data_IF_470672593868
#
_entry.id   IF_470672593868
#
_cell.length_a   1.000
_cell.length_b   1.000
_cell.length_c   1.000
_cell.angle_alpha   90.00
_cell.angle_beta   90.00
_cell.angle_gamma   90.00
#
_symmetry.space_group_name_H-M   'P 1'
#
loop_
_entity.id
_entity.type
_entity.pdbx_description
1 polymer ?
#
# COMPACT_ATOMS: atom_id res chain seq x y z
N UNK A 1 -14.08 -30.42 -45.54
CA UNK A 1 -14.06 -29.72 -44.51
C UNK A 1 -14.36 -30.28 -43.10
N UNK A 2 -12.68 -29.82 -42.24
CA UNK A 2 -12.62 -30.33 -40.81
C UNK A 2 -12.88 -29.05 -40.00
N UNK A 3 -13.93 -28.80 -38.81
CA UNK A 3 -14.03 -28.10 -38.01
C UNK A 3 -13.01 -27.61 -37.09
N UNK A 4 -12.46 -26.18 -37.45
CA UNK A 4 -11.26 -26.04 -36.33
C UNK A 4 -11.73 -25.75 -34.80
N UNK A 5 -11.56 -26.33 -34.34
CA UNK A 5 -12.44 -26.34 -32.69
C UNK A 5 -11.42 -24.86 -32.43
N UNK A 6 -12.34 -23.92 -32.33
CA UNK A 6 -11.77 -22.58 -31.58
C UNK A 6 -11.55 -22.75 -30.20
N UNK A 7 -10.51 -22.96 -29.68
CA UNK A 7 -9.84 -22.82 -28.75
C UNK A 7 -10.81 -21.20 -28.25
N UNK A 8 -11.58 -21.41 -26.94
CA UNK A 8 -12.15 -20.69 -26.37
C UNK A 8 -11.50 -20.35 -25.48
N UNK A 9 -10.57 -19.08 -25.32
CA UNK A 9 -9.46 -18.65 -24.17
C UNK A 9 -10.31 -17.96 -23.25
N UNK A 10 -10.66 -18.95 -21.73
CA UNK A 10 -11.55 -18.43 -21.13
C UNK A 10 -10.24 -18.46 -19.98
N UNK A 11 -10.03 -16.70 -19.80
CA UNK A 11 -9.35 -16.11 -18.63
C UNK A 11 -9.47 -17.25 -17.14
N UNK A 12 -7.79 -17.95 -17.14
CA UNK A 12 -8.13 -19.22 -16.37
C UNK A 12 -8.35 -18.50 -14.60
N UNK A 13 -9.14 -18.41 -13.79
CA UNK A 13 -9.61 -18.18 -13.16
C UNK A 13 -8.72 -19.39 -12.10
N UNK A 14 -7.49 -18.72 -11.11
CA UNK A 14 -6.63 -19.12 -9.99
C UNK A 14 -7.52 -19.90 -8.73
N UNK A 15 -7.29 -21.17 -8.87
CA UNK A 15 -8.13 -21.81 -7.99
C UNK A 15 -7.83 -21.29 -5.99
N UNK A 16 -8.33 -21.76 -5.12
CA UNK A 16 -7.84 -21.56 -4.12
C UNK A 16 -6.53 -22.04 -4.00
N UNK A 17 -6.67 -23.21 -3.95
CA UNK A 17 -5.24 -24.10 -3.83
C UNK A 17 -4.14 -23.31 -4.60
N UNK A 18 -4.10 -22.87 -5.48
CA UNK A 18 -3.20 -22.57 -6.79
C UNK A 18 -2.97 -21.20 -6.11
N UNK A 19 -4.29 -20.33 -5.27
CA UNK A 19 -3.21 -19.39 -4.38
C UNK A 19 -2.43 -19.58 -3.54
N UNK A 20 -2.69 -20.82 -2.59
CA UNK A 20 -2.42 -21.13 -1.73
C UNK A 20 -0.61 -21.06 -1.90
N UNK A 21 -0.64 -22.24 -3.10
CA UNK A 21 0.44 -22.57 -3.35
C UNK A 21 1.26 -21.44 -3.54
N UNK A 22 0.98 -20.33 -4.54
CA UNK A 22 1.43 -19.45 -5.23
C UNK A 22 2.66 -18.52 -3.83
N UNK A 23 1.63 -18.81 -3.05
CA UNK A 23 2.18 -17.98 -1.82
C UNK A 23 3.09 -18.81 -0.96
N UNK A 24 2.75 -20.31 -1.01
CA UNK A 24 4.01 -20.78 -0.19
C UNK A 24 5.57 -20.97 -1.23
N UNK A 25 5.51 -21.11 -2.40
CA UNK A 25 6.25 -21.17 -3.59
C UNK A 25 6.54 -19.95 -3.33
N UNK A 26 6.82 -18.45 -3.57
CA UNK A 26 6.81 -17.52 -3.72
C UNK A 26 7.52 -17.22 -2.14
N UNK A 27 7.22 -17.19 -1.54
CA UNK A 27 7.94 -17.12 0.23
C UNK A 27 8.80 -17.98 0.47
N UNK A 28 8.87 -19.23 0.05
CA UNK A 28 10.34 -19.82 0.10
C UNK A 28 10.99 -19.47 -0.46
N UNK A 29 11.08 -18.93 -1.91
CA UNK A 29 11.98 -18.50 -3.11
C UNK A 29 12.38 -17.04 -3.25
N UNK A 30 11.73 -16.03 -2.17
CA UNK A 30 12.34 -14.73 -1.92
C UNK A 30 13.78 -14.33 -2.55
N UNK A 31 14.73 -15.44 -2.22
CA UNK A 31 16.08 -15.37 -2.92
C UNK A 31 15.84 -15.01 -4.40
N UNK A 32 14.80 -15.32 -5.43
CA UNK A 32 14.97 -15.23 -6.50
C UNK A 32 14.50 -14.05 -7.12
N UNK A 33 14.13 -12.83 -6.06
CA UNK A 33 12.96 -11.80 -6.68
C UNK A 33 14.18 -10.88 -5.90
N UNK A 34 15.64 -10.82 -6.72
CA UNK A 34 16.48 -9.64 -5.84
C UNK A 34 16.58 -8.41 -6.78
N UNK A 35 15.28 -8.08 -7.64
CA UNK A 35 15.07 -6.64 -8.15
C UNK A 35 15.97 -6.88 -9.38
N UNK A 36 16.97 -7.52 -10.01
CA UNK A 36 17.52 -7.93 -10.97
C UNK A 36 16.90 -7.60 -12.33
N UNK A 37 17.60 -6.80 -13.18
CA UNK A 37 16.60 -6.88 -14.61
C UNK A 37 16.27 -8.57 -14.83
N UNK A 38 15.32 -8.99 -15.04
CA UNK A 38 14.33 -9.59 -15.64
C UNK A 38 14.50 -11.07 -14.57
N UNK A 39 14.86 -11.10 -13.58
CA UNK A 39 15.14 -11.62 -12.47
C UNK A 39 13.67 -12.09 -11.94
N UNK A 40 12.65 -11.43 -11.45
CA UNK A 40 11.60 -11.33 -11.22
C UNK A 40 10.51 -12.20 -11.96
N UNK A 41 10.88 -11.45 -13.87
CA UNK A 41 9.95 -12.59 -14.56
C UNK A 41 10.07 -13.98 -14.63
N UNK A 42 11.99 -14.42 -14.54
CA UNK A 42 11.93 -15.56 -14.64
C UNK A 42 11.57 -16.21 -13.25
N UNK A 43 11.92 -16.00 -11.91
CA UNK A 43 11.40 -16.31 -10.71
C UNK A 43 10.08 -16.65 -11.11
N UNK A 44 9.20 -15.54 -11.26
CA UNK A 44 7.48 -16.27 -11.74
C UNK A 44 7.17 -17.41 -12.85
N UNK A 45 8.19 -17.71 -13.76
CA UNK A 45 8.00 -18.51 -14.41
C UNK A 45 8.40 -19.71 -13.88
N UNK A 46 9.39 -19.79 -12.83
CA UNK A 46 9.53 -20.69 -12.40
C UNK A 46 8.73 -21.24 -10.91
N UNK A 47 7.96 -20.43 -10.75
CA UNK A 47 6.88 -20.63 -10.23
C UNK A 47 5.61 -20.74 -11.00
N UNK A 48 5.28 -20.66 -11.71
CA UNK A 48 4.13 -21.04 -12.51
C UNK A 48 4.52 -22.66 -13.28
N UNK A 49 5.58 -22.71 -13.42
CA UNK A 49 6.38 -24.15 -13.40
C UNK A 49 5.86 -25.15 -12.57
N UNK A 50 6.18 -25.24 -11.22
CA UNK A 50 6.08 -25.91 -10.47
C UNK A 50 4.35 -26.05 -9.94
N UNK A 51 3.43 -25.11 -10.53
CA UNK A 51 2.40 -25.29 -9.80
C UNK A 51 1.68 -26.13 -11.30
N UNK A 52 2.07 -26.90 -12.25
CA UNK A 52 2.17 -27.25 -13.41
C UNK A 52 0.85 -26.21 -14.17
N UNK A 53 0.82 -24.54 -14.08
CA UNK A 53 0.12 -24.21 -14.77
C UNK A 53 0.63 -23.23 -15.96
N UNK A 54 1.66 -23.64 -16.63
CA UNK A 54 2.19 -22.98 -18.03
C UNK A 54 1.11 -23.31 -19.14
N UNK A 55 1.49 -21.70 -19.76
CA UNK A 55 0.45 -21.27 -20.78
C UNK A 55 -0.71 -21.18 -20.32
N UNK A 56 -1.47 -21.35 -19.08
CA UNK A 56 -2.69 -20.62 -18.51
C UNK A 56 -2.79 -19.68 -17.81
N UNK A 57 -1.41 -19.56 -16.83
CA UNK A 57 -1.35 -18.22 -16.20
C UNK A 57 -0.34 -18.01 -16.85
N UNK A 58 0.10 -16.24 -17.11
CA UNK A 58 1.43 -15.56 -17.42
C UNK A 58 2.33 -15.28 -15.96
N UNK A 59 3.54 -14.79 -16.24
CA UNK A 59 4.62 -14.56 -15.31
C UNK A 59 3.59 -13.36 -14.77
N UNK A 60 3.36 -12.29 -15.49
CA UNK A 60 2.66 -10.86 -15.29
C UNK A 60 1.23 -11.05 -14.54
N UNK A 61 0.15 -11.71 -14.65
CA UNK A 61 -0.70 -12.42 -13.72
C UNK A 61 -0.69 -13.07 -12.98
N UNK A 62 0.74 -13.73 -12.25
CA UNK A 62 1.44 -14.14 -11.00
C UNK A 62 1.45 -13.27 -10.07
N UNK A 63 2.64 -12.64 -10.96
CA UNK A 63 2.96 -10.98 -9.98
C UNK A 63 1.73 -10.25 -9.87
N UNK A 64 0.90 -10.27 -10.69
CA UNK A 64 -0.39 -9.52 -10.36
C UNK A 64 -1.49 -9.61 -9.15
N UNK A 65 -1.33 -10.95 -8.99
CA UNK A 65 -2.20 -11.48 -8.19
C UNK A 65 -1.57 -11.62 -6.68
N UNK A 66 -0.05 -11.73 -6.35
CA UNK A 66 0.71 -11.97 -5.33
C UNK A 66 0.86 -10.41 -4.94
N UNK A 67 1.45 -9.02 -5.81
CA UNK A 67 0.54 -7.84 -5.23
C UNK A 67 -0.60 -7.57 -5.26
N UNK A 68 -1.96 -7.91 -5.51
CA UNK A 68 -3.30 -7.57 -4.64
C UNK A 68 -3.42 -8.55 -3.32
N UNK A 69 -2.16 -9.52 -3.64
CA UNK A 69 -2.84 -10.28 -1.67
C UNK A 69 -1.81 -9.23 -0.71
N UNK A 70 -1.02 -9.14 -1.50
CA UNK A 70 0.05 -8.14 -0.42
C UNK A 70 -0.72 -6.53 0.26
N UNK A 71 -1.58 -6.11 -0.97
CA UNK A 71 -2.50 -5.04 -0.87
C UNK A 71 -3.46 -5.38 -0.01
N UNK A 72 -3.93 -6.32 0.22
CA UNK A 72 -5.33 -6.54 0.87
C UNK A 72 -4.26 -7.30 2.37
N UNK A 73 -3.17 -7.66 2.61
CA UNK A 73 -2.83 -8.33 4.04
C UNK A 73 -2.27 -6.51 4.37
N UNK A 74 -1.48 -5.94 3.73
CA UNK A 74 -1.58 -4.47 4.13
C UNK A 74 -2.26 -3.73 4.86
N UNK A 75 -3.93 -3.45 4.01
CA UNK A 75 -4.66 -2.65 4.56
C UNK A 75 -5.48 -3.75 5.52
N UNK A 76 -4.81 -5.14 5.91
CA UNK A 76 -6.16 -5.79 7.21
C UNK A 76 -4.79 -5.42 8.45
N UNK A 77 -3.47 -5.21 8.34
CA UNK A 77 -2.49 -5.50 9.29
C UNK A 77 -2.12 -3.98 9.60
N UNK A 78 -2.15 -3.18 9.15
CA UNK A 78 -2.14 -1.86 9.08
C UNK A 78 -3.67 -0.84 8.92
N UNK A 79 -4.77 -1.17 9.51
CA UNK A 79 -5.54 -0.21 9.14
C UNK A 79 -5.63 1.18 9.87
N UNK A 80 -5.74 2.21 8.86
CA UNK A 80 -5.64 3.68 9.67
C UNK A 80 -6.42 3.58 10.43
N UNK A 81 -5.92 4.63 11.54
CA UNK A 81 -5.97 4.73 12.68
C UNK A 81 -7.15 5.35 12.95
N UNK A 82 -7.97 4.77 13.43
CA UNK A 82 -9.11 4.28 14.18
C UNK A 82 -9.82 3.54 14.49
N UNK A 83 -9.59 2.34 14.32
CA UNK A 83 -10.77 1.47 13.51
C UNK A 83 -9.85 -0.19 14.37
N UNK A 84 -9.46 0.03 15.84
CA UNK A 84 -8.39 -1.18 16.52
C UNK A 84 -9.10 -2.06 17.13
N UNK A 85 -10.17 -1.91 16.50
CA UNK A 85 -11.10 -3.33 17.46
C UNK A 85 -11.69 -4.61 16.68
N UNK A 86 -12.34 -3.73 15.36
CA UNK A 86 -12.96 -4.28 14.15
C UNK A 86 -11.75 -5.08 13.16
N UNK A 87 -10.58 -4.80 13.41
CA UNK A 87 -9.70 -5.32 12.72
C UNK A 87 -9.17 -6.92 12.79
N UNK A 88 -9.02 -7.09 13.82
CA UNK A 88 -8.64 -8.93 14.43
C UNK A 88 -9.81 -9.53 13.47
N UNK A 89 -11.31 -8.92 13.73
CA UNK A 89 -12.60 -9.24 13.03
C UNK A 89 -12.33 -9.93 10.91
N UNK A 90 -11.89 -8.59 10.88
CA UNK A 90 -11.66 -8.70 9.38
C UNK A 90 -10.40 -9.43 9.12
N UNK A 91 -9.43 -9.08 9.66
CA UNK A 91 -8.07 -9.94 9.27
C UNK A 91 -8.54 -11.80 9.75
N UNK A 92 -9.50 -11.73 10.46
CA UNK A 92 -10.36 -13.40 10.33
C UNK A 92 -11.02 -13.93 9.65
N UNK A 93 -11.43 -12.88 9.02
CA UNK A 93 -12.45 -13.22 7.65
C UNK A 93 -11.65 -13.39 6.32
N UNK A 94 -10.42 -12.84 5.86
CA UNK A 94 -9.80 -12.64 5.21
C UNK A 94 -8.88 -14.63 5.10
N UNK A 95 -9.42 -15.72 4.77
CA UNK A 95 -8.58 -16.91 4.54
C UNK A 95 -7.43 -16.69 3.94
N UNK A 96 -7.00 -15.73 3.46
CA UNK A 96 -5.48 -16.05 3.10
C UNK A 96 -4.70 -15.16 3.74
N UNK A 97 -5.18 -14.70 4.47
CA UNK A 97 -4.29 -13.28 5.62
C UNK A 97 -3.59 -14.21 6.41
N UNK A 98 -3.63 -15.24 7.18
CA UNK A 98 -2.25 -16.29 8.10
C UNK A 98 -1.26 -16.71 6.88
N UNK A 99 -1.87 -17.14 5.89
CA UNK A 99 -0.84 -17.66 4.58
C UNK A 99 0.39 -16.36 4.58
N UNK A 100 -0.23 -15.37 4.26
CA UNK A 100 0.48 -13.92 3.63
C UNK A 100 1.40 -13.83 5.09
N UNK A 101 0.08 -13.76 6.30
CA UNK A 101 1.25 -13.28 7.14
C UNK A 101 2.44 -14.04 7.93
N UNK A 102 2.34 -15.10 7.45
CA UNK A 102 3.19 -15.94 7.82
C UNK A 102 4.33 -16.10 6.06
N UNK A 103 4.43 -15.83 5.20
CA UNK A 103 4.99 -16.06 4.35
C UNK A 103 5.45 -14.62 4.84
N UNK A 104 4.99 -13.50 4.19
CA UNK A 104 6.07 -12.33 5.03
C UNK A 104 6.89 -12.05 6.22
N UNK A 105 6.50 -12.82 7.60
CA UNK A 105 7.40 -12.98 8.40
C UNK A 105 8.59 -14.43 8.37
N UNK A 106 8.26 -14.34 7.44
CA UNK A 106 9.83 -15.46 6.62
C UNK A 106 9.29 -16.66 7.47
N UNK A 107 8.27 -17.23 7.96
CA UNK A 107 8.22 -18.43 8.30
C UNK A 107 8.19 -19.63 7.52
N UNK A 108 7.27 -19.39 5.94
CA UNK A 108 7.94 -20.09 5.28
C UNK A 108 8.64 -20.70 4.61
N UNK A 109 9.86 -20.51 4.70
CA UNK A 109 11.48 -20.11 4.07
C UNK A 109 11.94 -21.19 3.70
N UNK A 110 11.39 -22.65 4.11
CA UNK A 110 11.36 -24.09 4.22
C UNK A 110 9.84 -25.00 3.87
N UNK A 111 9.30 -24.34 3.42
CA UNK A 111 7.69 -25.01 2.73
C UNK A 111 7.78 -25.01 1.70
N UNK A 112 8.20 -25.34 0.68
CA UNK A 112 8.20 -25.22 -0.61
C UNK A 112 9.93 -25.33 -0.86
N UNK A 113 9.68 -26.73 -2.18
CA UNK A 113 10.81 -26.42 -3.00
C UNK A 113 11.79 -25.30 -3.17
N UNK A 114 12.92 -25.18 -3.26
CA UNK A 114 14.14 -24.39 -3.90
C UNK A 114 13.96 -24.67 -5.07
N UNK A 115 13.09 -23.87 -6.18
CA UNK A 115 13.37 -23.60 -7.36
C UNK A 115 14.69 -23.37 -8.23
N UNK A 116 15.32 -24.05 -9.05
CA UNK A 116 16.64 -24.08 -9.22
C UNK A 116 16.41 -23.17 -10.90
N UNK A 117 16.54 -21.95 -10.76
CA UNK A 117 16.89 -21.08 -12.05
C UNK A 117 17.73 -21.31 -13.16
N UNK A 118 18.52 -22.40 -12.95
CA UNK A 118 19.84 -22.23 -14.14
C UNK A 118 19.33 -23.11 -15.21
N UNK A 119 19.21 -23.05 -16.42
CA UNK A 119 18.98 -23.01 -17.40
C UNK A 119 17.63 -23.28 -18.12
N UNK A 120 17.09 -22.00 -18.51
CA UNK A 120 16.09 -21.78 -19.16
C UNK A 120 16.02 -20.71 -20.60
N UNK A 121 16.84 -21.03 -21.24
CA UNK A 121 16.69 -20.40 -23.03
C UNK A 121 15.61 -19.62 -23.40
N UNK A 122 15.61 -18.49 -23.88
CA UNK A 122 14.72 -17.65 -24.49
C UNK A 122 14.06 -18.36 -25.70
N UNK A 123 13.20 -19.11 -25.85
CA UNK A 123 12.71 -19.85 -26.76
C UNK A 123 11.14 -20.14 -25.89
N UNK A 124 10.31 -19.09 -25.94
CA UNK A 124 8.83 -19.70 -25.85
C UNK A 124 8.08 -18.68 -26.40
N UNK A 125 7.90 -18.26 -27.34
CA UNK A 125 6.57 -16.51 -27.30
C UNK A 125 5.58 -16.95 -26.96
N UNK A 126 4.94 -16.16 -26.19
CA UNK A 126 3.72 -15.71 -25.88
C UNK A 126 2.75 -15.47 -26.90
N UNK A 127 1.95 -15.65 -27.53
CA UNK A 127 0.90 -15.87 -28.56
C UNK A 127 1.11 -14.76 -30.26
N UNK A 128 -0.04 -15.32 -31.09
CA UNK A 128 -0.44 -15.53 -32.50
C UNK A 128 -0.47 -13.85 -32.94
N UNK A 129 0.25 -13.60 -33.81
CA UNK A 129 0.09 -13.15 -35.08
C UNK A 129 0.38 -11.30 -35.09
N UNK A 130 2.06 -11.29 -35.74
CA UNK A 130 1.91 -10.39 -36.16
C UNK A 130 3.43 -9.97 -36.33
N UNK A 131 4.47 -9.80 -37.69
CA UNK A 131 5.65 -10.42 -37.74
C UNK A 131 5.87 -8.94 -37.43
N UNK A 132 7.46 -8.66 -36.78
CA UNK A 132 8.17 -7.87 -37.71
C UNK A 132 9.54 -8.55 -37.82
N UNK A 133 10.05 -8.64 -38.65
CA UNK A 133 11.69 -8.91 -39.79
C UNK A 133 12.68 -8.04 -38.82
N UNK A 134 13.81 -8.78 -38.11
CA UNK A 134 14.65 -8.08 -37.88
C UNK A 134 15.52 -9.72 -37.50
N UNK A 135 16.87 -9.14 -38.26
CA UNK A 135 17.81 -10.22 -38.71
C UNK A 135 18.77 -9.72 -37.09
N UNK A 136 19.43 -10.88 -36.38
CA UNK A 136 20.35 -10.96 -35.05
C UNK A 136 21.33 -11.97 -35.64
N UNK A 137 22.41 -11.34 -35.95
CA UNK A 137 23.86 -12.18 -36.57
C UNK A 137 24.54 -11.80 -35.17
N UNK A 138 25.11 -12.83 -34.85
CA UNK A 138 26.34 -13.06 -33.43
C UNK A 138 26.84 -14.21 -33.20
N UNK A 139 27.38 -14.89 -33.73
CA UNK A 139 28.97 -14.84 -33.94
C UNK A 139 29.57 -15.64 -32.73
N UNK A 140 29.45 -17.00 -32.82
CA UNK A 140 30.51 -17.84 -31.55
C UNK A 140 31.55 -17.09 -30.97
N UNK A 141 32.13 -16.87 -30.11
CA UNK A 141 33.31 -16.87 -29.31
C UNK A 141 33.87 -17.73 -29.27
N UNK A 142 34.98 -17.88 -30.42
CA UNK A 142 36.21 -19.17 -29.61
C UNK A 142 37.33 -18.59 -29.15
N UNK A 143 37.84 -18.64 -27.76
CA UNK A 143 38.44 -18.68 -26.96
C UNK A 143 40.12 -19.74 -27.73
N UNK A 144 41.11 -18.61 -28.17
CA UNK A 144 42.28 -19.75 -28.24
C UNK A 144 43.38 -18.72 -27.45
N UNK A 145 43.87 -20.01 -26.42
CA UNK A 145 45.02 -19.78 -25.80
C UNK A 145 46.08 -19.37 -26.01
N UNK A 146 46.87 -18.44 -25.77
CA UNK A 146 48.36 -17.82 -26.34
C UNK A 146 49.50 -19.41 -25.98
N UNK A 147 49.73 -20.08 -26.87
CA UNK A 147 50.98 -21.19 -26.47
C UNK A 147 51.99 -20.13 -26.96
N UNK A 148 52.94 -20.02 -25.70
CA UNK A 148 54.35 -19.40 -26.90
C UNK A 148 55.27 -20.06 -27.62
N UNK A 149 55.72 -19.59 -28.42
CA UNK A 149 56.92 -19.73 -29.39
C UNK A 149 57.50 -18.63 -30.27
N UNK A 150 58.11 -18.22 -28.92
CA UNK A 150 59.11 -17.02 -29.71
C UNK A 150 60.78 -18.34 -29.37
N UNK A 151 61.55 -18.72 -30.24
CA UNK A 151 62.28 -18.33 -31.02
C UNK A 151 63.73 -17.44 -29.48
N UNK A 152 64.49 -17.67 -29.74
CA UNK A 152 65.62 -18.24 -30.79
C UNK A 152 67.02 -18.23 -30.36
N UNK A 153 67.43 -18.90 -29.51
CA UNK A 153 69.23 -18.98 -28.72
C UNK A 153 70.11 -20.30 -29.73
N UNK A 154 70.95 -19.75 -30.26
CA UNK A 154 72.47 -20.49 -30.69
C UNK A 154 72.55 -21.84 -31.03
N UNK A 155 72.82 -22.37 -31.75
CA UNK A 155 73.82 -23.15 -32.17
C UNK A 155 74.47 -23.18 -33.70
N UNK A 156 75.80 -22.65 -33.36
CA UNK A 156 76.73 -23.38 -34.39
C UNK A 156 77.07 -24.76 -35.07
N UNK A 157 76.92 -24.91 -35.59
CA UNK A 157 78.25 -26.36 -36.46
C UNK A 157 77.60 -27.03 -37.06
N UNK A 158 78.38 -26.70 -38.94
CA UNK A 158 77.79 -27.73 -39.28
C UNK A 158 77.91 -27.37 -41.00
N UNK A 159 79.78 -27.41 -41.43
CA UNK A 159 80.16 -27.40 -42.46
C UNK A 159 80.45 -28.63 -43.22
N UNK A 160 79.38 -28.75 -44.28
CA UNK A 160 80.25 -29.74 -45.02
C UNK A 160 79.95 -28.91 -46.57
N UNK A 161 80.58 -29.22 -47.48
CA UNK A 161 80.96 -28.63 -49.56
C UNK A 161 79.79 -28.86 -50.00
N UNK A 162 79.89 -28.26 -51.28
CA UNK A 162 79.35 -28.13 -52.42
C UNK A 162 79.43 -29.78 -53.37
N UNK A 163 78.70 -29.28 -54.48
CA UNK A 163 78.60 -28.60 -55.39
C UNK A 163 77.87 -28.32 -56.30
N UNK A 164 77.66 -26.93 -56.76
CA UNK A 164 77.29 -26.61 -58.09
C UNK A 164 75.53 -26.57 -58.95
N UNK A 165 75.07 -25.90 -58.18
CA UNK A 165 74.18 -25.12 -58.98
C UNK A 165 74.19 -23.69 -59.42
N UNK A 166 74.47 -23.33 -60.03
CA UNK A 166 74.57 -21.63 -60.59
C UNK A 166 73.04 -21.13 -60.59
N UNK A 167 72.40 -20.65 -59.39
CA UNK A 167 72.25 -19.53 -59.02
C UNK A 167 72.03 -18.44 -59.55
N UNK A 168 71.72 -17.96 -61.35
CA UNK A 168 71.95 -16.79 -61.21
C UNK A 168 71.33 -15.17 -60.35
N UNK A 169 72.78 -14.44 -60.28
CA UNK A 169 72.88 -13.68 -59.28
C UNK A 169 72.24 -12.67 -59.65
N UNK A 170 70.36 -12.86 -59.98
CA UNK A 170 69.89 -12.08 -60.58
C UNK A 170 68.45 -12.43 -59.75
N UNK A 171 68.20 -13.48 -59.50
CA UNK A 171 67.23 -14.26 -58.88
C UNK A 171 67.66 -14.16 -57.53
N UNK A 172 68.58 -13.92 -57.04
CA UNK A 172 68.72 -13.68 -54.84
C UNK A 172 68.61 -12.41 -54.78
N UNK A 173 68.39 -11.37 -56.04
CA UNK A 173 68.09 -10.38 -55.80
C UNK A 173 66.85 -9.62 -55.53
N UNK A 174 66.10 -10.26 -56.74
CA UNK A 174 64.82 -10.02 -56.97
C UNK A 174 63.91 -10.74 -55.68
N UNK A 175 64.43 -11.78 -55.39
CA UNK A 175 63.78 -12.53 -53.65
C UNK A 175 63.92 -11.60 -52.57
N UNK A 176 65.18 -10.90 -52.43
CA UNK A 176 65.25 -9.90 -51.23
C UNK A 176 64.33 -8.31 -51.65
N UNK A 177 63.89 -8.40 -52.91
CA UNK A 177 63.23 -7.12 -52.74
C UNK A 177 61.66 -7.57 -52.86
N UNK A 178 61.25 -8.53 -53.08
CA UNK A 178 60.26 -9.20 -53.01
C UNK A 178 60.06 -9.44 -51.56
N UNK A 179 61.21 -9.62 -50.48
CA UNK A 179 60.61 -9.80 -49.38
C UNK A 179 60.02 -8.25 -48.59
N UNK A 180 60.97 -7.68 -48.71
CA UNK A 180 61.15 -6.01 -48.45
C UNK A 180 59.64 -5.29 -48.85
N UNK A 181 59.66 -5.49 -49.98
CA UNK A 181 57.82 -5.36 -50.23
C UNK A 181 57.22 -5.77 -49.42
N UNK A 182 57.01 -7.40 -49.84
CA UNK A 182 56.16 -8.12 -48.25
C UNK A 182 56.13 -7.70 -47.05
N UNK A 183 57.28 -7.18 -46.79
CA UNK A 183 57.53 -6.55 -45.35
C UNK A 183 57.21 -5.05 -44.97
N UNK A 184 57.13 -4.53 -45.92
CA UNK A 184 56.06 -2.96 -46.13
C UNK A 184 55.01 -3.14 -46.12
N UNK A 185 54.67 -4.12 -46.99
CA UNK A 185 52.96 -4.60 -46.85
C UNK A 185 52.31 -5.03 -45.27
N UNK A 186 53.02 -5.66 -44.75
CA UNK A 186 52.57 -6.30 -43.76
C UNK A 186 52.67 -5.62 -42.95
N UNK A 187 53.51 -4.15 -42.53
CA UNK A 187 53.71 -3.56 -41.72
C UNK A 187 52.06 -2.26 -42.15
N UNK A 188 52.20 -2.11 -43.05
CA UNK A 188 50.85 -1.31 -43.64
C UNK A 188 49.33 -1.77 -43.41
N UNK A 189 49.72 -3.20 -43.24
CA UNK A 189 48.77 -3.92 -42.93
C UNK A 189 48.47 -3.98 -41.48
N UNK A 190 49.37 -4.03 -40.96
CA UNK A 190 49.63 -3.37 -39.60
C UNK A 190 48.36 -2.87 -38.91
N UNK A 191 49.11 -0.94 -39.37
CA UNK A 191 49.09 -0.06 -39.09
C UNK A 191 47.40 0.42 -39.41
N UNK A 192 47.49 -0.45 -40.71
CA UNK A 192 46.12 -0.18 -41.02
C UNK A 192 44.90 -0.67 -39.96
N UNK A 193 45.05 -2.27 -39.20
CA UNK A 193 44.52 -3.26 -38.13
C UNK A 193 44.85 -2.17 -37.37
N UNK A 194 45.34 -1.83 -36.94
CA UNK A 194 45.52 -0.84 -35.52
C UNK A 194 44.48 0.87 -35.72
N UNK A 195 44.48 1.78 -36.60
CA UNK A 195 43.80 2.55 -37.29
C UNK A 195 42.45 1.96 -37.21
N UNK A 196 41.76 0.78 -37.64
CA UNK A 196 40.50 0.85 -37.57
C UNK A 196 40.04 -0.53 -35.90
N UNK A 197 41.03 -0.99 -35.32
CA UNK A 197 41.24 -0.81 -33.81
C UNK A 197 40.52 0.55 -33.19
N UNK A 198 41.62 1.23 -33.26
CA UNK A 198 41.36 2.84 -32.89
C UNK A 198 39.70 3.81 -33.15
N UNK A 199 39.65 3.41 -34.26
CA UNK A 199 37.92 3.75 -34.90
C UNK A 199 36.72 3.20 -34.13
N UNK A 200 36.94 1.52 -33.82
CA UNK A 200 36.40 0.67 -33.05
C UNK A 200 36.10 0.86 -31.65
N UNK A 201 37.41 1.63 -31.45
CA UNK A 201 37.27 2.01 -29.79
C UNK A 201 36.80 3.59 -29.68
N UNK A 202 36.80 4.24 -30.32
CA UNK A 202 36.40 6.11 -30.54
C UNK A 202 34.81 5.80 -30.93
N UNK A 203 34.57 4.49 -31.43
CA UNK A 203 32.78 4.79 -31.53
C UNK A 203 32.43 3.78 -30.12
N UNK A 204 33.05 3.22 -29.70
CA UNK A 204 33.18 2.68 -28.24
C UNK A 204 32.41 3.48 -27.53
N UNK A 205 33.67 4.34 -27.35
CA UNK A 205 33.27 5.36 -26.00
C UNK A 205 32.17 6.31 -26.83
N UNK A 206 32.06 6.87 -27.95
CA UNK A 206 30.67 7.58 -28.55
C UNK A 206 29.65 6.61 -27.67
N UNK A 207 29.36 5.69 -27.86
CA UNK A 207 28.10 4.69 -27.66
C UNK A 207 28.37 4.95 -26.11
N UNK A 208 28.87 4.76 -25.51
CA UNK A 208 28.67 4.76 -23.53
C UNK A 208 28.35 6.28 -23.18
N UNK A 209 29.42 7.24 -23.51
CA UNK A 209 28.92 8.63 -23.66
C UNK A 209 27.47 8.66 -24.17
N UNK A 210 26.80 7.84 -25.04
CA UNK A 210 25.60 8.96 -25.56
C UNK A 210 24.59 8.11 -24.36
N UNK A 211 24.79 6.46 -23.83
CA UNK A 211 24.67 5.79 -22.88
C UNK A 211 24.39 6.88 -21.61
N UNK A 212 25.21 7.29 -21.33
CA UNK A 212 25.92 8.14 -19.77
C UNK A 212 24.71 9.40 -19.93
N UNK A 213 24.57 10.05 -20.84
CA UNK A 213 23.85 11.11 -21.62
C UNK A 213 22.51 10.58 -21.15
N UNK A 214 22.00 9.87 -21.40
CA UNK A 214 20.45 9.12 -21.24
C UNK A 214 20.15 9.05 -20.04
N UNK A 215 21.03 8.26 -19.41
CA UNK A 215 21.09 8.08 -18.23
C UNK A 215 20.95 9.20 -17.05
N UNK A 216 21.59 10.61 -17.03
CA UNK A 216 21.65 11.82 -16.66
C UNK A 216 20.16 12.58 -16.85
N UNK A 217 19.99 12.11 -18.35
CA UNK A 217 18.56 12.88 -18.74
C UNK A 217 17.25 11.95 -17.81
N UNK A 218 17.95 10.85 -17.87
CA UNK A 218 16.56 10.05 -16.60
C UNK A 218 16.42 10.45 -15.08
N UNK A 219 17.26 10.40 -14.80
CA UNK A 219 18.07 10.94 -13.46
C UNK A 219 17.24 12.13 -13.43
N UNK A 220 17.30 13.23 -13.87
CA UNK A 220 17.04 14.50 -14.21
C UNK A 220 15.52 14.61 -14.10
N UNK A 221 14.85 13.41 -15.02
CA UNK A 221 13.17 13.11 -15.15
C UNK A 221 12.55 12.74 -13.67
N UNK A 222 13.43 11.77 -12.96
CA UNK A 222 13.11 11.68 -11.74
C UNK A 222 13.27 12.15 -10.44
N UNK A 223 14.26 12.98 -10.74
CA UNK A 223 14.18 14.28 -9.70
C UNK A 223 13.26 15.38 -9.60
N UNK A 224 12.96 15.37 -10.91
CA UNK A 224 11.73 16.36 -11.18
C UNK A 224 10.19 15.90 -11.04
N UNK A 225 10.31 14.68 -11.03
CA UNK A 225 8.94 13.84 -10.79
C UNK A 225 9.22 13.89 -9.00
N UNK A 226 10.20 13.35 -7.94
CA UNK A 226 9.63 13.49 -7.21
C UNK A 226 9.58 14.78 -6.17
N UNK A 227 10.42 15.95 -7.29
CA UNK A 227 9.86 17.27 -6.65
C UNK A 227 8.29 18.10 -6.69
N UNK A 228 7.73 16.94 -7.47
CA UNK A 228 6.11 17.26 -7.49
C UNK A 228 5.12 16.44 -7.07
N UNK A 229 5.80 14.77 -6.27
CA UNK A 229 5.44 14.25 -5.15
C UNK A 229 5.18 14.91 -3.93
N UNK A 230 6.31 15.38 -3.68
CA UNK A 230 6.82 16.10 -2.32
C UNK A 230 5.93 17.50 -2.29
N UNK A 231 5.90 18.04 -3.35
CA UNK A 231 4.46 19.45 -3.19
C UNK A 231 3.56 18.85 -3.24
N UNK A 232 3.41 17.84 -3.94
CA UNK A 232 1.54 16.83 -3.42
C UNK A 232 2.07 16.88 -2.06
N UNK A 233 2.66 16.27 -1.31
CA UNK A 233 2.41 15.99 0.02
C UNK A 233 2.29 17.06 0.96
N UNK A 234 2.62 18.01 0.56
CA UNK A 234 3.02 19.38 0.96
C UNK A 234 1.54 19.62 1.24
N UNK A 235 1.18 20.08 0.16
CA UNK A 235 -0.43 20.36 0.30
C UNK A 235 -1.59 19.22 0.78
N UNK A 236 -1.08 18.37 0.74
CA UNK A 236 -2.04 17.48 1.43
C UNK A 236 -2.05 17.40 2.98
N UNK A 237 -0.61 17.63 3.31
CA UNK A 237 -0.38 17.98 5.12
C UNK A 237 -0.82 19.10 5.47
N UNK A 238 -0.96 20.25 4.28
CA UNK A 238 -1.58 21.77 4.71
C UNK A 238 -3.17 21.17 4.81
N UNK A 239 -3.88 20.63 3.73
CA UNK A 239 -4.86 20.06 4.12
C UNK A 239 -5.31 19.62 5.28
N UNK A 240 -5.01 18.66 5.69
CA UNK A 240 -4.89 17.54 7.15
C UNK A 240 -4.73 18.56 8.73
N UNK A 241 -4.00 19.45 8.16
CA UNK A 241 -4.36 20.61 9.05
C UNK A 241 -4.83 21.86 9.32
N UNK A 242 -5.68 21.71 8.53
CA UNK A 242 -6.62 22.88 8.40
C UNK A 242 -8.33 21.90 8.84
N UNK A 243 -8.16 20.44 8.40
CA UNK A 243 -9.47 19.82 8.66
C UNK A 243 -9.16 19.72 10.73
N UNK A 244 -7.91 19.47 10.93
CA UNK A 244 -8.02 19.40 12.30
C UNK A 244 -7.97 20.33 13.03
N UNK A 245 -7.87 21.55 12.66
CA UNK A 245 -8.27 22.44 13.28
C UNK A 245 -9.54 23.24 13.05
N UNK A 246 -10.32 22.72 12.25
CA UNK A 246 -11.89 22.50 12.13
C UNK A 246 -12.26 21.57 13.21
N UNK A 247 -12.16 20.36 13.29
CA UNK A 247 -12.41 19.28 13.71
C UNK A 247 -12.50 19.79 15.87
N UNK A 248 -11.30 20.42 15.94
CA UNK A 248 -11.25 20.93 17.20
C UNK A 248 -12.15 22.25 17.30
N UNK A 249 -12.07 23.25 16.89
CA UNK A 249 -13.53 24.04 17.02
C UNK A 249 -14.75 23.25 16.73
N UNK A 250 -15.34 22.76 16.10
CA UNK A 250 -16.46 21.84 16.35
C UNK A 250 -16.51 20.98 17.47
N UNK A 251 -15.23 20.46 18.15
CA UNK A 251 -15.38 19.65 19.59
C UNK A 251 -15.33 21.20 20.85
N UNK A 252 -14.78 22.44 20.06
CA UNK A 252 -14.99 23.13 21.26
C UNK A 252 -17.10 23.52 21.38
N UNK A 253 -17.17 23.48 20.23
CA UNK A 253 -18.35 23.78 20.00
C UNK A 253 -19.65 23.24 21.20
N UNK A 254 -19.10 21.43 20.43
CA UNK A 254 -20.15 20.80 21.16
C UNK A 254 -19.58 20.47 22.96
N UNK A 255 -18.85 21.18 22.97
CA UNK A 255 -18.78 21.15 24.60
C UNK A 255 -19.04 22.19 25.28
N UNK A 256 -18.99 23.32 24.45
CA UNK A 256 -19.88 24.75 25.39
C UNK A 256 -21.45 24.20 25.49
N UNK A 257 -22.06 23.46 24.13
CA UNK A 257 -23.37 22.88 24.08
C UNK A 257 -23.71 22.18 25.24
N UNK A 258 -23.17 21.70 25.26
CA UNK A 258 -23.19 20.44 26.32
C UNK A 258 -22.95 20.71 28.16
N UNK A 259 -22.39 21.95 27.92
CA UNK A 259 -22.21 22.78 29.03
C UNK A 259 -23.78 24.00 29.32
N UNK A 260 -24.20 24.08 28.19
CA UNK A 260 -25.39 24.83 28.22
C UNK A 260 -26.70 23.48 29.01
N UNK A 261 -26.36 22.63 28.42
CA UNK A 261 -27.60 21.67 28.52
C UNK A 261 -27.23 21.63 29.94
N UNK A 262 -26.38 21.34 30.56
CA UNK A 262 -26.14 20.56 31.99
C UNK A 262 -26.49 21.92 32.83
N UNK A 263 -26.46 23.19 32.08
CA UNK A 263 -26.78 24.22 33.40
C UNK A 263 -28.64 24.73 33.21
N UNK A 264 -29.46 24.26 32.06
CA UNK A 264 -30.28 24.14 31.52
C UNK A 264 -31.28 22.79 32.51
N UNK A 265 -30.80 21.73 33.07
CA UNK A 265 -31.04 20.96 33.44
C UNK A 265 -31.05 21.18 35.08
N UNK A 266 -29.88 22.12 35.34
CA UNK A 266 -30.01 22.50 36.82
C UNK A 266 -30.78 23.28 37.11
N UNK A 267 -31.22 24.33 36.29
CA UNK A 267 -32.43 25.44 36.50
C UNK A 267 -34.12 24.61 36.64
N UNK A 268 -33.74 23.55 35.69
CA UNK A 268 -34.96 22.52 35.45
C UNK A 268 -35.25 21.74 37.06
N UNK A 269 -34.69 21.18 37.89
CA UNK A 269 -33.84 20.63 38.79
C UNK A 269 -34.28 21.46 39.89
N UNK A 270 -33.86 22.98 39.69
CA UNK A 270 -34.47 23.73 40.75
C UNK A 270 -36.17 24.29 40.38
N UNK A 271 -36.49 24.45 39.89
CA UNK A 271 -37.99 24.46 39.40
C UNK A 271 -39.03 23.87 39.50
N UNK A 272 -38.49 22.31 39.42
CA UNK A 272 -39.11 21.23 39.93
C UNK A 272 -38.99 21.25 41.96
N UNK A 273 -38.20 21.26 42.15
CA UNK A 273 -38.11 21.55 43.47
C UNK A 273 -38.84 22.87 44.23
N UNK A 274 -38.89 23.56 43.58
CA UNK A 274 -39.80 24.94 44.17
C UNK A 274 -41.36 25.06 43.91
N UNK A 275 -41.77 24.14 42.61
CA UNK A 275 -42.90 23.13 42.34
C UNK A 275 -43.70 22.64 43.68
N UNK A 276 -42.92 21.55 44.19
CA UNK A 276 -42.90 20.79 45.05
C UNK A 276 -43.02 21.27 46.44
N UNK A 277 -42.21 22.28 46.66
CA UNK A 277 -42.35 23.32 47.67
C UNK A 277 -43.66 24.24 48.01
N UNK A 278 -43.82 24.49 46.95
CA UNK A 278 -45.33 25.41 46.65
C UNK A 278 -46.54 24.25 46.79
N UNK A 279 -46.45 23.47 46.22
CA UNK A 279 -47.98 22.06 46.20
C UNK A 279 -47.91 21.90 47.59
N UNK A 280 -46.22 21.34 48.60
CA UNK A 280 -46.58 21.30 50.24
C UNK A 280 -47.16 22.55 50.69
N UNK A 281 -46.89 23.94 50.27
CA UNK A 281 -47.46 24.62 50.98
C UNK A 281 -49.36 25.04 50.91
N UNK A 282 -49.74 24.59 49.24
CA UNK A 282 -50.81 24.94 48.88
C UNK A 282 -51.55 23.33 50.38
N UNK A 283 -50.96 22.25 50.47
CA UNK A 283 -51.68 21.31 50.73
C UNK A 283 -52.06 21.59 52.19
N UNK A 284 -50.85 21.99 52.80
CA UNK A 284 -51.00 23.03 54.23
C UNK A 284 -52.37 23.65 54.47
N UNK A 285 -52.08 24.86 53.46
CA UNK A 285 -53.01 25.95 53.20
C UNK A 285 -54.74 24.91 53.45
N UNK A 286 -54.97 24.17 52.33
CA UNK A 286 -55.90 23.10 52.06
C UNK A 286 -56.72 22.76 53.10
N UNK A 287 -55.48 21.85 53.88
CA UNK A 287 -55.90 21.42 55.82
C UNK A 287 -56.30 22.12 56.45
N UNK A 288 -55.38 23.58 56.57
CA UNK A 288 -55.92 24.74 57.58
C UNK A 288 -57.52 25.53 57.12
N UNK A 289 -57.70 25.55 55.70
CA UNK A 289 -58.97 26.07 55.49
C UNK A 289 -59.77 24.48 56.04
N UNK A 290 -59.68 23.36 55.95
CA UNK A 290 -60.55 22.06 56.31
C UNK A 290 -61.10 22.49 57.67
N UNK A 291 -59.47 22.84 58.57
CA UNK A 291 -59.94 22.76 59.92
C UNK A 291 -60.34 24.13 60.59
N UNK A 292 -60.20 25.05 59.67
CA UNK A 292 -61.14 26.43 60.26
C UNK A 292 -62.52 26.05 59.49
N UNK A 293 -62.67 25.60 58.18
CA UNK A 293 -64.39 25.09 58.17
C UNK A 293 -64.95 24.19 58.64
N UNK A 294 -64.44 23.04 59.69
CA UNK A 294 -64.77 22.41 60.79
C UNK A 294 -65.25 23.04 61.73
N UNK A 295 -63.84 24.29 62.11
CA UNK A 295 -64.29 25.06 63.46
C UNK A 295 -65.33 25.84 63.79
N UNK A 296 -65.87 26.55 62.41
CA UNK A 296 -67.26 27.22 61.91
C UNK A 296 -68.45 26.51 62.12
N UNK A 297 -68.39 25.32 61.59
CA UNK A 297 -69.36 24.29 61.82
C UNK A 297 -69.41 23.86 62.92
N UNK A 298 -69.08 23.82 64.04
CA UNK A 298 -68.84 23.46 65.41
C UNK A 298 -69.39 24.67 65.82
N UNK A 299 -68.96 25.73 66.10
CA UNK A 299 -69.54 27.16 66.95
C UNK A 299 -70.93 27.34 66.13
N UNK A 300 -71.18 27.47 64.92
CA UNK A 300 -72.44 27.80 64.28
C UNK A 300 -73.60 27.27 65.06
N UNK A 301 -73.91 25.81 65.95
CA UNK A 301 -74.86 25.74 66.88
C UNK A 301 -74.69 26.51 68.48
N UNK A 302 -73.41 26.77 68.50
CA UNK A 302 -73.18 27.64 70.10
C UNK A 302 -73.74 29.21 69.77
N UNK A 303 -73.44 30.14 68.65
CA UNK A 303 -73.99 30.88 68.44
C UNK A 303 -75.67 31.22 67.90
N UNK A 304 -76.32 30.18 67.80
CA UNK A 304 -77.69 29.94 66.84
C UNK A 304 -78.34 29.81 68.47
N UNK A 305 -77.55 29.10 69.70
CA UNK A 305 -77.85 28.97 70.90
C UNK A 305 -77.92 30.63 71.88
N UNK A 306 -77.23 31.08 71.31
CA UNK A 306 -76.36 32.71 72.36
C UNK A 306 -77.86 33.82 71.45
N UNK A 307 -78.15 33.34 70.15
CA UNK A 307 -79.03 34.15 69.38
C UNK A 307 -80.33 34.00 69.92
N UNK A 308 -80.68 32.76 70.13
CA UNK A 308 -81.93 32.41 70.63
C UNK A 308 -82.19 32.64 72.07
N UNK A 309 -81.19 32.54 72.89
CA UNK A 309 -81.03 33.18 74.34
C UNK A 309 -81.57 34.86 74.71
N UNK A 310 -80.66 35.51 73.41
CA UNK A 310 -80.61 36.74 73.81
C UNK A 310 -82.31 37.47 73.13
N UNK A 311 -82.98 36.42 72.18
CA UNK A 311 -84.30 36.75 71.94
C UNK A 311 -85.11 36.22 72.83
N UNK A 312 -84.71 35.66 73.81
CA UNK A 312 -86.00 35.24 74.93
C UNK A 312 -85.60 36.10 76.45
N UNK A 313 -84.49 36.78 76.47
CA UNK A 313 -84.01 37.55 77.24
C UNK A 313 -84.83 39.03 76.62
N UNK A 314 -84.75 39.16 75.60
CA UNK A 314 -85.79 40.65 75.10
C UNK A 314 -87.20 40.42 75.26
N UNK A 315 -87.67 38.96 74.91
CA UNK A 315 -88.90 38.86 75.07
C UNK A 315 -89.36 39.12 76.33
N UNK A 316 -88.30 38.49 77.65
CA UNK A 316 -88.48 38.80 78.75
C UNK A 316 -88.79 40.71 79.40
N UNK A 317 -87.18 40.85 78.72
CA UNK A 317 -87.84 42.46 79.11
C UNK A 317 -88.78 43.29 78.65
N UNK A 318 -89.16 42.87 77.43
CA UNK A 318 -90.44 43.56 76.78
C UNK A 318 -91.93 42.72 77.50
N UNK A 319 -91.95 42.04 78.21
CA UNK A 319 -92.82 41.70 79.50
C UNK A 319 -92.32 42.28 80.28
N UNK A 320 -91.31 42.52 81.40
CA UNK A 320 -91.32 42.59 82.00
C UNK A 320 -91.52 44.68 82.04
N UNK A 321 -90.69 44.99 80.80
CA UNK A 321 -91.81 46.35 80.79
C UNK A 321 -92.95 46.57 80.62
N UNK A 322 -93.90 46.16 79.95
CA UNK A 322 -95.33 46.25 80.03
C UNK A 322 -96.23 45.71 81.46
N UNK A 323 -95.30 44.94 82.44
CA UNK A 323 -96.11 44.71 83.92
C UNK A 323 -95.64 46.19 84.46
N UNK A 324 -94.02 46.83 84.62
CA UNK A 324 -94.11 47.98 84.79
C UNK A 324 -94.94 49.35 84.45
N UNK A 325 -95.61 49.09 83.61
CA UNK A 325 -96.32 49.84 82.40
C UNK A 325 -97.72 50.04 83.00
N UNK A 326 -98.33 49.22 83.83
CA UNK A 326 -99.57 48.62 84.53
C UNK A 326 -99.93 48.37 86.15
N UNK A 327 -98.48 48.96 86.56
CA UNK A 327 -98.72 49.38 88.03
C UNK A 327 -98.48 50.89 88.42
#
# INVERSE_FOLDING_TARGET
MEPKDAAMIFPYKMTDEDTANLIKLRASNEALFTGKRNASKIAWRAVIKEMGLQGKVTSGQASKKWENLKKKYKELKFPPGGMGAGADITAASWHWFYLMNEAMEGRLSASAPALSTVSYGEDEPDSPGMVPCRAQSRKRRREVEKSEMLEFLTSEAGREESPGMEVKEGDSLEMYAEREEAESERVALETERERVGLEAERVGLHIQRAGLERELAAMDRDRAALEREKAGVDRDRAAVERDRALLEKDRASMERERAAMDRDWALLEKERAALERERAGLQRDKEAAKHGALEVKNDAPALELDAESLERRERFLSLFEKLIEKL
#
